data_IF_620963729447
#
_entry.id   IF_620963729447
#
_cell.length_a   1.000
_cell.length_b   1.000
_cell.length_c   1.000
_cell.angle_alpha   90.00
_cell.angle_beta   90.00
_cell.angle_gamma   90.00
#
_symmetry.space_group_name_H-M   'P 1'
#
loop_
_entity.id
_entity.type
_entity.pdbx_description
1 polymer ?
#
# COMPACT_ATOMS: atom_id res chain seq x y z
N UNK A 1 -10.38 17.34 5.95
CA UNK A 1 -9.83 16.41 6.96
C UNK A 1 -11.13 15.93 7.19
N UNK A 2 -10.79 14.39 8.13
CA UNK A 2 -12.22 13.82 7.70
C UNK A 2 -12.30 13.32 9.45
N UNK A 3 -13.11 13.34 10.25
CA UNK A 3 -12.84 12.61 11.84
C UNK A 3 -13.70 11.74 12.06
N UNK A 4 -12.67 10.65 11.52
CA UNK A 4 -13.64 8.93 11.79
C UNK A 4 -13.48 9.34 13.49
N UNK A 5 -13.16 9.44 14.22
CA UNK A 5 -13.04 8.96 15.87
C UNK A 5 -14.70 9.51 16.31
N UNK A 6 -15.25 10.45 15.77
CA UNK A 6 -16.42 10.76 16.45
C UNK A 6 -17.92 10.07 15.50
N UNK A 7 -17.10 10.36 14.23
CA UNK A 7 -18.40 9.68 13.13
C UNK A 7 -17.26 8.55 12.39
N UNK A 8 -17.50 7.61 13.10
CA UNK A 8 -17.01 6.55 12.48
C UNK A 8 -17.59 5.80 11.03
N UNK A 9 -16.68 5.14 10.54
CA UNK A 9 -17.36 4.07 9.04
C UNK A 9 -17.04 2.92 9.11
N UNK A 10 -17.83 1.69 8.95
CA UNK A 10 -17.56 0.73 8.84
C UNK A 10 -16.22 0.16 8.24
N UNK A 11 -15.89 -0.81 8.74
CA UNK A 11 -14.62 -1.38 8.53
C UNK A 11 -13.11 -0.39 7.66
N UNK A 12 -13.28 0.53 9.00
CA UNK A 12 -12.34 1.49 8.41
C UNK A 12 -11.58 1.72 10.10
N UNK A 13 -10.18 2.77 9.91
CA UNK A 13 -9.95 3.22 11.10
C UNK A 13 -10.66 3.89 11.92
N UNK A 14 -10.74 4.07 13.27
CA UNK A 14 -11.27 5.07 13.94
C UNK A 14 -9.66 6.07 13.82
N UNK A 15 -10.47 7.23 13.79
CA UNK A 15 -8.68 8.11 14.26
C UNK A 15 -9.19 9.47 13.24
N UNK A 16 -7.84 10.40 12.89
CA UNK A 16 -8.19 11.68 12.28
C UNK A 16 -7.29 11.38 10.94
N UNK A 17 -7.80 11.98 9.75
CA UNK A 17 -7.30 11.75 8.85
C UNK A 17 -7.09 13.42 8.31
N UNK A 18 -6.01 13.87 7.92
CA UNK A 18 -6.43 15.01 6.71
C UNK A 18 -4.90 15.06 5.21
N UNK A 19 -5.49 15.30 4.67
CA UNK A 19 -4.63 15.24 3.28
C UNK A 19 -3.96 16.58 3.20
N UNK A 20 -3.19 17.27 3.76
CA UNK A 20 -2.24 18.31 3.09
C UNK A 20 -2.42 18.20 1.49
N UNK A 21 -2.48 19.34 0.95
CA UNK A 21 -2.15 19.41 -0.46
C UNK A 21 -0.46 20.00 -0.37
N UNK A 22 0.38 19.91 -0.79
CA UNK A 22 1.91 20.69 -0.63
C UNK A 22 2.05 20.65 -2.51
N UNK A 23 3.19 21.82 -3.09
CA UNK A 23 3.75 21.67 -3.64
C UNK A 23 5.43 21.10 -4.09
N UNK A 24 5.53 20.47 -4.71
CA UNK A 24 6.85 19.46 -4.86
C UNK A 24 7.15 19.24 -6.23
N UNK A 25 8.27 20.06 -6.77
CA UNK A 25 8.63 19.57 -8.13
C UNK A 25 7.70 20.13 -9.35
N UNK A 26 7.19 21.44 -9.44
CA UNK A 26 5.98 21.94 -9.95
C UNK A 26 4.41 21.19 -9.96
N UNK A 27 4.63 19.81 -8.97
CA UNK A 27 3.54 18.81 -8.85
C UNK A 27 3.26 19.30 -7.26
N UNK A 28 1.05 18.83 -7.50
CA UNK A 28 0.12 19.13 -6.38
C UNK A 28 0.44 17.72 -5.86
N UNK A 29 1.17 17.33 -4.63
CA UNK A 29 1.34 16.27 -3.79
C UNK A 29 -0.37 16.32 -3.00
N UNK A 30 -0.83 14.97 -2.77
CA UNK A 30 -1.85 14.98 -1.58
C UNK A 30 -0.66 13.85 -0.80
N UNK A 31 -0.60 14.35 0.92
CA UNK A 31 -0.13 13.54 1.25
C UNK A 31 -0.93 13.19 2.71
N UNK A 32 -1.46 11.71 2.84
CA UNK A 32 -2.44 11.17 3.36
C UNK A 32 -1.69 10.79 4.97
N UNK A 33 -2.16 11.83 5.53
CA UNK A 33 -1.84 11.44 7.34
C UNK A 33 -3.37 11.02 7.85
N UNK A 34 -2.56 9.89 8.60
CA UNK A 34 -3.75 9.34 9.53
C UNK A 34 -2.90 9.51 11.25
N UNK A 35 -4.35 9.92 12.18
CA UNK A 35 -3.89 9.68 13.30
C UNK A 35 -4.70 8.81 14.11
N UNK A 36 -4.24 7.81 14.08
CA UNK A 36 -4.80 6.47 15.17
C UNK A 36 -4.42 6.16 16.22
N UNK A 37 -5.32 5.63 17.34
CA UNK A 37 -4.79 4.85 18.48
C UNK A 37 -3.50 3.80 18.54
N UNK A 38 -2.88 3.86 19.37
CA UNK A 38 -1.78 2.71 19.54
C UNK A 38 -2.41 1.14 18.78
N UNK A 39 -3.52 0.63 19.48
CA UNK A 39 -4.57 -0.22 19.28
C UNK A 39 -5.48 0.13 18.26
N UNK A 40 -5.73 0.59 17.06
CA UNK A 40 -6.68 0.58 16.26
C UNK A 40 -6.10 -0.31 15.30
N UNK A 41 -7.83 -1.21 15.65
CA UNK A 41 -7.72 -2.85 14.84
C UNK A 41 -7.68 -2.36 13.29
N UNK A 42 -7.99 -1.38 12.51
CA UNK A 42 -8.31 -1.07 11.21
C UNK A 42 -7.17 -0.59 10.30
N UNK A 43 -5.82 0.02 11.66
CA UNK A 43 -4.86 0.71 11.01
C UNK A 43 -3.84 -0.19 10.35
N UNK A 44 -2.99 0.19 9.37
CA UNK A 44 -2.32 -0.57 8.91
C UNK A 44 -0.94 -0.86 9.54
N UNK A 45 -0.70 -0.12 10.53
CA UNK A 45 0.55 -0.29 11.56
C UNK A 45 0.39 -1.74 12.26
N UNK A 46 -1.09 -2.13 12.41
CA UNK A 46 -1.34 -3.49 13.01
C UNK A 46 -0.91 -4.64 11.96
N UNK A 47 -1.06 -4.42 11.35
CA UNK A 47 -1.31 -5.57 9.96
C UNK A 47 -0.12 -6.14 9.26
N UNK A 48 -0.35 -8.00 9.27
CA UNK A 48 0.79 -9.11 9.63
C UNK A 48 1.83 -8.89 8.50
N UNK A 49 1.77 -7.77 7.06
CA UNK A 49 1.97 -7.20 5.81
C UNK A 49 2.90 -6.30 6.50
N UNK A 50 2.19 -5.05 7.50
CA UNK A 50 3.02 -4.31 7.51
C UNK A 50 4.68 -4.48 8.41
N UNK A 51 4.09 -6.01 9.36
CA UNK A 51 5.24 -6.20 9.99
C UNK A 51 6.04 -6.92 9.28
N UNK A 52 6.33 -7.33 8.14
CA UNK A 52 6.87 -7.79 7.16
C UNK A 52 7.47 -7.29 6.27
N UNK A 53 6.80 -6.00 6.36
CA UNK A 53 7.00 -4.91 5.02
C UNK A 53 8.49 -4.05 5.86
N UNK A 54 8.48 -4.09 7.31
CA UNK A 54 9.44 -3.61 7.96
C UNK A 54 10.70 -4.21 8.04
N UNK A 55 10.88 -5.20 7.81
CA UNK A 55 11.80 -6.72 7.94
C UNK A 55 12.56 -6.66 6.21
N UNK A 56 12.10 -6.08 5.64
CA UNK A 56 12.15 -6.81 4.04
C UNK A 56 13.97 -5.84 3.62
N UNK A 57 14.43 -6.97 2.93
CA UNK A 57 15.55 -6.40 2.26
C UNK A 57 15.78 -5.45 1.13
N UNK A 58 16.46 -4.65 0.81
CA UNK A 58 16.64 -3.85 -0.06
C UNK A 58 16.26 -4.32 -1.25
N UNK A 59 16.79 -5.56 -1.44
CA UNK A 59 16.74 -5.92 -3.00
C UNK A 59 15.19 -6.50 -2.96
N UNK A 60 14.33 -7.04 -2.23
CA UNK A 60 12.93 -6.94 -2.56
C UNK A 60 12.23 -5.65 -2.48
N UNK A 61 12.75 -4.65 -1.78
CA UNK A 61 12.36 -3.37 -1.99
C UNK A 61 12.07 -2.41 -3.51
N UNK A 62 13.56 -3.14 -3.82
CA UNK A 62 13.86 -2.86 -5.18
C UNK A 62 12.89 -3.18 -6.53
N UNK A 63 12.88 -4.84 -6.12
CA UNK A 63 11.70 -5.76 -7.02
C UNK A 63 10.69 -5.17 -6.98
N UNK A 64 10.10 -4.62 -5.71
CA UNK A 64 8.60 -4.44 -5.42
C UNK A 64 8.25 -3.28 -5.97
N UNK A 65 9.60 -1.97 -5.91
CA UNK A 65 8.95 -0.62 -6.88
C UNK A 65 8.84 -0.80 -8.58
N UNK A 66 10.07 -1.54 -8.38
CA UNK A 66 9.95 -1.89 -10.06
C UNK A 66 8.60 -2.48 -10.98
N UNK A 67 8.00 -3.81 -9.92
CA UNK A 67 7.15 -4.01 -10.12
C UNK A 67 5.62 -3.08 -10.24
N UNK A 68 6.10 -2.53 -9.49
CA UNK A 68 4.93 -0.90 -9.17
C UNK A 68 4.83 -0.04 -10.27
N UNK A 69 6.15 -0.17 -10.79
CA UNK A 69 6.68 1.17 -11.96
C UNK A 69 5.65 0.68 -12.96
N UNK A 70 6.60 -0.53 -13.64
CA UNK A 70 6.36 -0.77 -14.82
C UNK A 70 4.47 -0.98 -14.96
N UNK A 71 3.75 -1.56 -14.15
CA UNK A 71 2.72 -1.99 -13.59
C UNK A 71 1.96 -0.19 -14.50
N UNK A 72 2.54 0.38 -13.79
CA UNK A 72 1.78 2.02 -13.51
C UNK A 72 1.92 2.22 -15.09
N UNK A 73 3.32 2.18 -15.53
CA UNK A 73 3.67 2.21 -17.01
C UNK A 73 2.67 1.90 -17.78
N UNK A 74 2.12 0.26 -18.00
CA UNK A 74 1.60 0.11 -18.79
C UNK A 74 -0.14 -0.29 -18.22
N UNK A 75 -0.48 0.67 -17.43
CA UNK A 75 -1.99 1.18 -17.42
C UNK A 75 -2.49 0.18 -16.61
N UNK A 76 -1.81 -0.81 -15.96
CA UNK A 76 -2.29 -1.95 -15.08
C UNK A 76 -2.66 -1.81 -13.88
N UNK A 77 -2.58 -1.03 -13.28
CA UNK A 77 -2.51 -0.32 -11.91
C UNK A 77 -3.73 -0.19 -11.32
N UNK A 78 -4.39 -0.93 -11.37
CA UNK A 78 -5.79 -0.31 -10.42
C UNK A 78 -5.66 0.02 -8.93
N UNK A 79 -6.30 1.03 -8.43
CA UNK A 79 -6.10 1.88 -7.23
C UNK A 79 -6.90 0.63 -5.89
N UNK A 80 -5.82 0.46 -5.00
CA UNK A 80 -6.27 -0.81 -3.80
C UNK A 80 -6.01 -1.45 -3.69
N UNK A 81 -6.17 -2.51 -4.49
CA UNK A 81 -5.69 -3.97 -5.10
C UNK A 81 -4.86 -4.29 -5.23
N UNK A 82 -3.73 -3.84 -6.25
CA UNK A 82 -2.55 -4.07 -6.70
C UNK A 82 -1.38 -4.03 -5.50
N UNK A 83 -1.81 -3.06 -4.47
CA UNK A 83 -0.24 -3.08 -4.05
C UNK A 83 0.03 -4.08 -2.65
N UNK A 84 -1.25 -4.95 -2.06
CA UNK A 84 -0.97 -5.53 -1.16
C UNK A 84 -0.78 -6.96 -1.94
N UNK A 85 -1.09 -7.36 -3.03
CA UNK A 85 -0.33 -8.57 -3.68
C UNK A 85 1.03 -8.39 -4.29
N UNK A 86 0.98 -7.29 -4.72
CA UNK A 86 2.75 -7.01 -5.18
C UNK A 86 3.41 -7.43 -4.13
N UNK A 87 3.32 -6.86 -2.76
CA UNK A 87 3.75 -7.23 -1.57
C UNK A 87 3.60 -8.86 -1.15
N UNK A 88 2.76 -9.64 -1.32
CA UNK A 88 2.15 -10.54 -0.56
C UNK A 88 3.24 -11.50 -1.86
N UNK A 89 2.82 -11.30 -3.22
CA UNK A 89 4.02 -11.82 -4.38
C UNK A 89 5.36 -11.96 -3.97
N UNK A 90 5.83 -10.65 -3.51
CA UNK A 90 7.59 -10.47 -3.26
C UNK A 90 8.00 -11.08 -1.96
N UNK A 91 7.40 -11.00 -1.08
CA UNK A 91 7.52 -11.65 0.09
C UNK A 91 7.35 -12.98 0.23
N UNK A 92 6.20 -13.62 -0.22
CA UNK A 92 5.70 -15.15 0.53
C UNK A 92 5.63 -15.48 -0.59
N UNK A 93 5.79 -15.29 -1.79
CA UNK A 93 6.16 -16.28 -3.31
C UNK A 93 7.33 -15.70 -4.07
N UNK A 94 8.16 -15.29 -3.39
CA UNK A 94 9.82 -15.18 -3.55
C UNK A 94 9.29 -14.16 -5.52
N UNK A 95 8.52 -13.60 -5.48
CA UNK A 95 8.40 -13.30 -7.16
C UNK A 95 9.37 -12.28 -7.33
N UNK A 96 10.46 -11.92 -8.63
CA UNK A 96 11.34 -11.26 -8.68
C UNK A 96 10.92 -10.04 -9.79
N UNK A 97 10.01 -10.37 -10.89
CA UNK A 97 10.20 -9.24 -11.73
C UNK A 97 8.04 -9.37 -12.20
N UNK A 98 8.05 -8.60 -12.96
CA UNK A 98 6.67 -8.32 -13.48
C UNK A 98 6.24 -9.86 -14.27
N UNK A 99 6.58 -10.39 -15.20
CA UNK A 99 6.30 -11.87 -15.52
C UNK A 99 5.80 -12.62 -14.72
N UNK A 100 6.34 -12.89 -14.13
CA UNK A 100 6.12 -13.99 -12.89
C UNK A 100 4.83 -13.20 -11.78
N UNK A 101 4.74 -11.92 -11.68
CA UNK A 101 4.05 -11.65 -11.08
C UNK A 101 2.61 -11.44 -11.71
N UNK A 102 2.86 -11.28 -13.19
CA UNK A 102 1.31 -11.18 -13.80
C UNK A 102 0.82 -12.78 -13.90
N UNK A 103 1.10 -13.83 -13.66
CA UNK A 103 0.97 -15.41 -13.61
C UNK A 103 0.55 -15.70 -12.08
N UNK A 104 0.99 -14.68 -11.59
CA UNK A 104 0.65 -14.88 -10.25
C UNK A 104 -0.99 -14.42 -9.96
N UNK A 105 -0.89 -13.82 -10.72
CA UNK A 105 -2.02 -12.83 -10.21
C UNK A 105 -3.18 -13.16 -11.17
N UNK A 106 -2.81 -14.09 -11.74
CA UNK A 106 -4.04 -14.41 -13.36
C UNK A 106 -4.39 -16.40 -11.94
N UNK A 107 -3.93 -16.56 -11.26
CA UNK A 107 -4.03 -17.93 -10.46
C UNK A 107 -4.83 -17.55 -9.27
N UNK A 108 -5.12 -16.36 -8.83
CA UNK A 108 -5.47 -15.48 -7.79
C UNK A 108 -6.84 -15.24 -7.77
N UNK A 109 -7.55 -15.64 -8.94
CA UNK A 109 -8.92 -15.45 -9.20
C UNK A 109 -9.49 -16.68 -9.32
#
# INVERSE_FOLDING_TARGET
MTDRFHFPKDNAPKGIWFGPLIWHNQNKWNIDIWLVTQNERYSHHNSPLHKRMLSITEEQRKIILEIKNQLLKKGLKNKGITSVEIYTAVLDSNITNLSDYLKYSQKSD
#
